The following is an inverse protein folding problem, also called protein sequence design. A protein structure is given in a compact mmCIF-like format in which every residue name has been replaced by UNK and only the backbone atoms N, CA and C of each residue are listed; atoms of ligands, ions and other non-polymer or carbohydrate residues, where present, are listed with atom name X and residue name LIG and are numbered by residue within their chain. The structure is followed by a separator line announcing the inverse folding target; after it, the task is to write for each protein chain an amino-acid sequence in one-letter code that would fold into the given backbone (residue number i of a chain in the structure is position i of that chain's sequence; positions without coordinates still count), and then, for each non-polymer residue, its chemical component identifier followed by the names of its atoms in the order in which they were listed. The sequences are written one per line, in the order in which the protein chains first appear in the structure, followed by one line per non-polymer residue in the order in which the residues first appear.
data_IF_504208050916
#
_entry.id   IF_504208050916
#
_cell.length_a   1.000
_cell.length_b   1.000
_cell.length_c   1.000
_cell.angle_alpha   90.00
_cell.angle_beta   90.00
_cell.angle_gamma   90.00
#
_symmetry.space_group_name_H-M   'P 1'
#
loop_
_entity.id
_entity.type
_entity.pdbx_description
1 polymer ?
#
# COMPACT_ATOMS: atom_id res chain seq x y z
N UNK A 1 -16.31 -4.32 -4.80
CA UNK A 1 -15.08 -4.22 -4.50
C UNK A 1 -14.21 -5.52 -3.39
N UNK A 2 -13.33 -6.04 -3.86
CA UNK A 2 -11.88 -6.60 -3.33
C UNK A 2 -11.42 -5.75 -2.22
N UNK A 3 -11.31 -5.95 -1.16
CA UNK A 3 -10.69 -5.10 -0.21
C UNK A 3 -9.46 -6.09 0.79
N UNK A 4 -9.00 -7.19 0.16
CA UNK A 4 -8.71 -8.77 1.30
C UNK A 4 -7.42 -9.13 0.14
N UNK A 5 -6.21 -8.52 0.06
CA UNK A 5 -5.16 -8.48 -1.11
C UNK A 5 -4.51 -9.56 -0.56
N UNK A 6 -3.79 -10.39 -1.94
CA UNK A 6 -3.27 -11.79 -1.63
C UNK A 6 -1.19 -11.02 -1.06
N UNK A 7 -1.04 -11.66 0.29
CA UNK A 7 0.22 -11.43 0.73
C UNK A 7 0.90 -12.46 0.30
N UNK A 8 0.95 -14.26 0.09
CA UNK A 8 1.60 -15.32 0.18
C UNK A 8 0.86 -16.20 0.60
N UNK A 9 1.91 -17.45 0.97
CA UNK A 9 1.74 -18.43 1.70
C UNK A 9 2.16 -18.48 3.23
N UNK A 10 1.23 -18.77 4.17
CA UNK A 10 1.70 -18.64 5.18
C UNK A 10 2.70 -20.21 5.72
N UNK A 11 3.73 -20.04 6.24
CA UNK A 11 4.64 -20.64 6.43
C UNK A 11 4.35 -21.94 6.94
N UNK A 12 3.70 -22.00 8.55
CA UNK A 12 2.99 -22.79 9.51
C UNK A 12 2.18 -23.69 8.67
N UNK A 13 1.58 -23.06 8.24
CA UNK A 13 0.31 -23.85 7.59
C UNK A 13 -0.22 -23.97 6.35
N UNK A 14 0.13 -23.45 5.23
CA UNK A 14 0.60 -23.09 3.75
C UNK A 14 -0.99 -22.61 3.65
N UNK A 15 -1.71 -21.59 4.74
CA UNK A 15 -2.76 -21.07 4.20
C UNK A 15 -2.30 -20.05 3.71
N UNK A 16 -3.89 -18.89 3.27
CA UNK A 16 -2.99 -18.08 1.82
C UNK A 16 -3.10 -16.83 3.36
N UNK A 17 -2.43 -15.94 3.45
CA UNK A 17 -2.35 -14.95 3.99
C UNK A 17 -2.80 -13.53 3.19
N UNK A 18 -3.52 -12.70 3.89
CA UNK A 18 -4.61 -11.71 3.17
C UNK A 18 -4.16 -10.77 4.04
N UNK A 19 -3.26 -9.24 3.20
CA UNK A 19 -4.30 -7.50 3.94
C UNK A 19 -5.34 -7.35 3.37
N UNK A 20 -5.83 -7.29 4.56
CA UNK A 20 -7.42 -7.07 5.07
C UNK A 20 -7.86 -5.55 5.08
N UNK A 21 -8.18 -4.82 4.13
CA UNK A 21 -8.58 -3.66 4.82
C UNK A 21 -9.79 -3.19 4.57
N UNK A 22 -10.71 -4.21 4.24
CA UNK A 22 -12.30 -4.21 4.68
C UNK A 22 -12.76 -4.91 5.69
N UNK A 23 -13.84 -5.25 5.81
CA UNK A 23 -14.69 -6.21 6.80
C UNK A 23 -13.82 -7.74 6.98
N UNK A 24 -14.85 -8.27 8.48
CA UNK A 24 -14.12 -9.21 8.56
C UNK A 24 -14.18 -10.55 6.68
N UNK A 25 -12.88 -10.97 6.74
CA UNK A 25 -13.26 -12.17 5.45
C UNK A 25 -12.13 -13.26 6.25
N UNK A 26 -12.37 -14.36 5.74
CA UNK A 26 -11.46 -14.92 5.90
C UNK A 26 -11.08 -15.71 7.32
N UNK A 27 -11.93 -15.53 8.25
CA UNK A 27 -11.81 -15.36 9.70
C UNK A 27 -10.53 -14.34 10.59
N UNK A 28 -9.99 -13.48 9.70
CA UNK A 28 -9.62 -12.08 10.22
C UNK A 28 -9.92 -10.87 10.06
N UNK A 29 -10.20 -10.43 11.36
CA UNK A 29 -10.37 -9.27 11.25
C UNK A 29 -10.25 -7.80 9.84
N UNK A 30 -10.11 -6.82 10.30
CA UNK A 30 -10.07 -5.29 9.27
C UNK A 30 -9.13 -5.28 9.98
N UNK A 31 -7.61 -5.03 9.29
CA UNK A 31 -6.76 -4.68 9.34
C UNK A 31 -6.14 -3.26 9.20
N UNK A 32 -5.05 -3.05 9.59
CA UNK A 32 -4.84 -1.09 9.50
C UNK A 32 -5.09 -0.58 8.15
N UNK A 33 -5.18 0.86 7.61
CA UNK A 33 -5.67 0.97 6.26
C UNK A 33 -4.17 1.61 5.64
N UNK A 34 -3.22 1.35 6.53
CA UNK A 34 -2.04 1.59 5.71
C UNK A 34 -0.46 0.92 6.19
N UNK A 35 -0.13 0.71 5.19
CA UNK A 35 1.21 -0.16 5.12
C UNK A 35 2.44 0.41 5.06
N UNK A 36 3.41 -0.08 5.62
CA UNK A 36 4.90 0.28 5.71
C UNK A 36 5.48 -1.43 4.99
N UNK A 37 6.04 -0.95 4.18
CA UNK A 37 6.88 -2.64 3.13
C UNK A 37 8.48 -1.86 3.25
N UNK A 38 8.88 -2.95 3.86
CA UNK A 38 10.73 -2.59 3.95
C UNK A 38 11.50 -3.69 3.50
N UNK A 39 12.67 -3.93 2.80
CA UNK A 39 13.29 -4.95 2.66
C UNK A 39 14.61 -4.82 1.50
N UNK A 40 15.16 -5.65 1.76
CA UNK A 40 16.96 -5.04 0.99
C UNK A 40 16.62 -5.03 -0.49
N UNK A 41 17.59 -5.00 -1.07
CA UNK A 41 17.71 -5.03 -2.46
C UNK A 41 18.16 -6.46 -2.59
N UNK A 42 17.12 -7.44 -3.86
CA UNK A 42 17.17 -8.74 -4.13
C UNK A 42 15.86 -9.45 -2.88
N UNK A 43 15.73 -8.59 -1.94
CA UNK A 43 14.52 -9.72 -1.06
C UNK A 43 13.26 -9.92 -1.59
N UNK A 44 12.73 -9.80 -2.88
CA UNK A 44 11.73 -9.42 -3.17
C UNK A 44 10.10 -8.30 -2.94
N UNK A 45 11.18 -7.17 -2.50
CA UNK A 45 10.45 -5.94 -2.20
C UNK A 45 9.43 -5.83 -3.46
N UNK A 46 10.38 -5.18 -4.79
CA UNK A 46 9.30 -4.97 -6.02
C UNK A 46 8.23 -5.64 -6.26
N UNK A 47 8.54 -6.73 -6.36
CA UNK A 47 7.56 -8.26 -6.30
C UNK A 47 6.51 -8.37 -5.93
N UNK A 48 6.76 -8.27 -4.47
CA UNK A 48 5.41 -8.01 -3.32
C UNK A 48 4.83 -6.56 -4.13
N UNK A 49 5.36 -5.39 -4.21
CA UNK A 49 4.17 -4.59 -4.09
C UNK A 49 3.60 -4.66 -5.63
N UNK A 50 3.91 -4.97 -6.90
CA UNK A 50 3.90 -5.75 -8.28
C UNK A 50 2.23 -6.26 -8.23
N UNK A 51 2.56 -7.50 -7.25
CA UNK A 51 1.51 -8.53 -7.15
C UNK A 51 0.66 -7.97 -6.41
N UNK A 52 1.05 -6.76 -5.47
CA UNK A 52 -0.03 -6.17 -4.72
C UNK A 52 -0.90 -5.61 -5.56
N UNK A 53 -0.52 -4.84 -6.27
CA UNK A 53 -0.96 -3.81 -7.32
C UNK A 53 -1.73 -4.19 -8.28
N UNK A 54 -1.20 -5.38 -8.96
CA UNK A 54 -1.84 -6.61 -9.76
C UNK A 54 -3.35 -7.00 -9.28
N UNK A 55 -3.22 -7.38 -7.75
CA UNK A 55 -4.54 -8.23 -7.29
C UNK A 55 -5.73 -7.30 -7.19
N UNK A 56 -5.21 -5.83 -7.07
CA UNK A 56 -5.79 -4.59 -6.56
C UNK A 56 -6.53 -4.86 -7.96
N UNK A 57 -5.94 -4.46 -8.94
CA UNK A 57 -6.08 -4.25 -10.22
C UNK A 57 -7.01 -5.56 -10.92
N UNK A 58 -6.95 -6.42 -10.66
CA UNK A 58 -7.65 -8.16 -11.35
C UNK A 58 -8.63 -7.94 -10.79
N UNK A 59 -8.74 -7.72 -9.28
CA UNK A 59 -10.16 -7.77 -8.34
C UNK A 59 -11.19 -7.08 -8.64
N UNK A 60 -10.60 -5.32 -8.92
CA UNK A 60 -11.91 -4.07 -9.18
C UNK A 60 -11.72 -3.74 -10.08
N UNK A 61 -12.79 -3.16 -10.67
CA UNK A 61 -13.12 -2.10 -11.63
C UNK A 61 -11.99 -0.92 -11.50
N UNK A 62 -11.44 -0.15 -12.86
CA UNK A 62 -10.75 1.18 -12.60
C UNK A 62 -11.67 2.17 -12.21
N UNK A 63 -13.07 2.07 -12.26
CA UNK A 63 -13.98 3.22 -12.35
C UNK A 63 -14.28 3.51 -10.67
N UNK A 64 -13.59 1.88 -9.76
CA UNK A 64 -13.80 2.18 -8.30
C UNK A 64 -12.85 1.68 -7.86
N UNK A 65 -11.65 1.88 -8.05
CA UNK A 65 -9.97 1.42 -7.87
C UNK A 65 -9.25 2.84 -8.66
N UNK A 66 -8.72 3.70 -7.67
CA UNK A 66 -7.61 4.41 -8.46
C UNK A 66 -6.10 3.87 -7.60
N UNK A 67 -4.62 3.89 -8.26
CA UNK A 67 -3.62 3.50 -7.98
C UNK A 67 -2.64 4.79 -8.21
N UNK A 68 -2.04 5.33 -7.19
CA UNK A 68 -1.16 6.45 -7.41
C UNK A 68 -0.04 5.90 -7.45
N UNK A 69 1.04 6.17 -8.10
CA UNK A 69 2.53 5.33 -7.97
C UNK A 69 3.45 6.73 -7.60
N UNK A 70 4.15 6.87 -6.77
CA UNK A 70 5.33 7.35 -6.28
C UNK A 70 6.31 6.89 -6.88
N UNK A 71 7.67 6.90 -7.58
CA UNK A 71 8.96 6.13 -7.75
C UNK A 71 9.75 7.58 -8.30
N UNK A 72 11.27 7.70 -6.81
CA UNK A 72 12.08 8.34 -6.96
C UNK A 72 12.95 7.96 -8.51
N UNK A 73 12.85 6.55 -8.85
CA UNK A 73 13.72 5.87 -9.59
C UNK A 73 13.34 5.88 -10.92
N UNK A 74 12.61 6.80 -11.57
CA UNK A 74 11.91 7.04 -12.86
C UNK A 74 11.03 5.50 -13.47
N UNK A 75 10.18 4.98 -12.08
CA UNK A 75 9.31 4.05 -12.60
C UNK A 75 10.00 3.03 -13.15
N UNK A 76 11.20 2.58 -13.59
CA UNK A 76 11.56 1.52 -14.10
C UNK A 76 11.02 0.51 -14.30
N UNK A 77 10.44 -0.16 -12.99
CA UNK A 77 10.31 -1.39 -11.81
C UNK A 77 8.37 -1.59 -12.53
N UNK A 78 8.00 -0.83 -12.62
CA UNK A 78 6.68 -0.20 -12.92
C UNK A 78 6.01 -0.01 -14.69
N UNK A 79 6.73 0.11 -15.40
CA UNK A 79 6.76 0.75 -16.75
C UNK A 79 5.41 -0.35 -17.72
N UNK A 80 5.34 -1.67 -17.05
CA UNK A 80 4.10 -2.45 -17.80
C UNK A 80 2.78 -2.25 -16.80
N UNK A 81 3.15 -1.72 -15.53
CA UNK A 81 2.12 -1.75 -14.31
C UNK A 81 1.71 -0.08 -14.91
N UNK A 82 1.60 0.67 -15.38
CA UNK A 82 1.75 2.21 -15.63
C UNK A 82 0.25 2.11 -16.73
N UNK A 83 0.20 1.08 -17.71
CA UNK A 83 -0.75 0.93 -18.50
C UNK A 83 -1.96 0.52 -17.85
N UNK A 84 -2.01 -0.24 -16.54
CA UNK A 84 -3.42 -0.38 -15.91
C UNK A 84 -4.33 1.04 -15.82
N UNK A 85 -5.76 0.78 -16.51
CA UNK A 85 -6.42 1.79 -15.89
C UNK A 85 -6.65 2.24 -15.17
N UNK A 86 -6.46 1.57 -13.73
CA UNK A 86 -6.68 2.05 -12.51
C UNK A 86 -5.53 3.06 -12.23
N UNK A 87 -4.12 3.36 -12.81
CA UNK A 87 -3.40 4.43 -12.58
C UNK A 87 -3.42 5.47 -13.02
N UNK A 88 -3.61 6.24 -12.20
CA UNK A 88 -4.15 8.02 -12.87
C UNK A 88 -2.71 8.63 -12.36
N UNK A 89 -2.77 9.45 -13.76
CA UNK A 89 -1.51 10.24 -13.48
C UNK A 89 0.10 9.96 -13.90
N UNK A 90 0.00 8.50 -14.31
CA UNK A 90 1.16 8.28 -14.62
C UNK A 90 2.06 8.08 -13.33
N UNK A 91 3.54 7.79 -13.65
CA UNK A 91 4.27 7.41 -11.99
C UNK A 91 5.05 9.04 -12.23
N UNK A 92 4.83 9.32 -10.81
CA UNK A 92 5.35 10.90 -10.47
C UNK A 92 6.92 10.39 -9.67
N UNK A 93 7.71 11.19 -10.25
CA UNK A 93 9.06 10.96 -10.10
C UNK A 93 9.81 12.74 -9.54
N UNK A 94 9.23 13.46 -9.06
CA UNK A 94 9.69 14.41 -8.30
C UNK A 94 8.78 14.60 -6.98
N UNK A 95 9.70 15.68 -6.16
CA UNK A 95 9.05 15.54 -4.75
C UNK A 95 8.00 16.75 -4.34
N UNK A 96 7.91 17.17 -5.43
CA UNK A 96 6.95 18.68 -5.84
C UNK A 96 5.52 18.21 -6.15
N UNK A 97 5.58 17.45 -7.09
CA UNK A 97 4.37 16.12 -7.45
C UNK A 97 3.48 15.80 -6.76
N UNK A 98 4.76 14.92 -6.12
CA UNK A 98 4.52 13.96 -4.78
C UNK A 98 3.60 14.42 -3.75
N UNK A 99 4.08 15.51 -2.98
CA UNK A 99 4.05 16.41 -2.41
C UNK A 99 1.72 16.92 -1.96
N UNK A 100 2.23 17.58 -3.81
CA UNK A 100 0.81 17.98 -4.16
C UNK A 100 -0.32 17.29 -4.12
N UNK A 101 0.20 15.14 -4.63
CA UNK A 101 -0.83 14.57 -4.90
C UNK A 101 -1.14 13.76 -3.52
N UNK A 102 -0.16 14.03 -2.18
CA UNK A 102 -0.58 13.84 -1.05
C UNK A 102 -1.40 14.59 -0.25
N UNK A 103 -1.27 16.19 -0.55
CA UNK A 103 -2.01 17.11 -0.31
C UNK A 103 -3.76 17.13 -0.41
N UNK A 104 -3.84 16.53 -1.92
CA UNK A 104 -4.60 16.62 -2.80
C UNK A 104 -5.58 15.31 -2.26
N UNK A 105 -5.03 13.95 -1.31
CA UNK A 105 -5.43 13.26 -0.97
C UNK A 105 -6.72 13.41 0.33
N UNK A 106 -5.09 14.50 0.96
CA UNK A 106 -5.83 15.26 2.03
C UNK A 106 -7.53 15.66 1.87
N UNK A 107 -7.05 16.80 1.14
CA UNK A 107 -8.65 17.68 0.35
C UNK A 107 -9.24 16.61 0.04
N UNK A 108 -9.46 15.42 -1.03
CA UNK A 108 -10.44 14.90 -1.39
C UNK A 108 -11.13 14.01 0.36
N UNK A 109 -10.17 13.51 1.10
CA UNK A 109 -10.74 13.00 2.49
C UNK A 109 -11.47 13.48 2.87
N UNK A 110 -11.16 14.84 3.07
CA UNK A 110 -12.17 16.34 4.03
C UNK A 110 -13.72 16.61 3.17
N UNK A 111 -13.38 16.25 1.92
CA UNK A 111 -14.34 16.00 0.88
C UNK A 111 -15.25 14.91 1.00
N UNK A 112 -14.74 13.83 1.27
CA UNK A 112 -15.39 12.49 1.19
C UNK A 112 -16.14 12.59 2.61
N UNK A 113 -15.97 13.45 3.29
CA UNK A 113 -16.69 13.35 4.87
C UNK A 113 -17.81 14.32 4.94
N UNK A 114 -17.66 15.53 4.40
CA UNK A 114 -18.73 16.02 3.84
C UNK A 114 -19.84 16.05 2.88
N UNK A 115 -19.54 14.80 1.94
CA UNK A 115 -20.80 13.78 1.24
C UNK A 115 -21.09 13.07 2.58
N UNK A 116 -20.12 12.27 3.01
CA UNK A 116 -20.67 10.62 4.29
C UNK A 116 -22.06 11.62 5.02
N UNK A 117 -21.74 12.88 5.37
CA UNK A 117 -22.33 13.73 6.32
C UNK A 117 -23.68 13.81 5.64
N UNK A 118 -23.43 14.61 4.54
CA UNK A 118 -25.50 14.93 3.90
C UNK A 118 -26.01 13.73 3.84
N UNK A 119 -25.18 12.69 2.81
CA UNK A 119 -25.73 11.22 2.87
C UNK A 119 -26.07 10.23 3.92
N UNK A 120 -25.59 11.08 5.20
CA UNK A 120 -25.88 10.14 6.13
C UNK A 120 -25.12 8.32 6.40
N UNK A 121 -23.99 8.26 5.70
CA UNK A 121 -23.18 7.38 5.82
C UNK A 121 -21.73 7.92 6.53
N UNK A 122 -21.25 6.71 6.99
CA UNK A 122 -20.16 6.48 7.83
C UNK A 122 -18.89 6.65 7.69
N UNK A 123 -18.69 6.09 6.50
CA UNK A 123 -17.75 5.37 5.58
C UNK A 123 -18.18 5.20 4.14
N UNK A 124 -17.09 5.05 3.08
CA UNK A 124 -16.97 5.13 1.53
C UNK A 124 -17.63 3.91 0.92
N UNK A 125 -18.07 2.86 1.65
CA UNK A 125 -18.60 1.43 1.51
C UNK A 125 -20.15 1.83 1.90
N UNK A 126 -20.51 2.63 2.88
CA UNK A 126 -21.96 2.82 3.33
C UNK A 126 -22.27 4.26 2.02
N UNK A 127 -21.75 4.98 1.78
CA UNK A 127 -21.78 6.16 1.13
C UNK A 127 -21.86 5.17 -0.26
N UNK A 128 -21.45 4.39 -1.41
CA UNK A 128 -21.48 3.96 -2.34
C UNK A 128 -22.36 3.01 -2.43
N UNK A 129 -23.13 2.88 -1.46
CA UNK A 129 -23.96 1.79 -1.52
C UNK A 129 -25.58 2.38 -1.57
N UNK A 130 -25.46 3.67 -1.17
CA UNK A 130 -26.89 4.38 -0.89
C UNK A 130 -26.42 5.82 -2.62
N UNK A 131 -25.31 5.93 -3.04
CA UNK A 131 -25.06 6.74 -4.43
C UNK A 131 -25.46 5.73 -5.61
N UNK A 132 -25.94 6.66 -6.67
CA UNK A 132 -26.05 6.22 -8.72
C UNK A 132 -25.08 5.67 -8.21
N UNK A 133 -24.70 4.72 -9.23
CA UNK A 133 -23.21 4.01 -9.75
C UNK A 133 -22.45 5.47 -10.31
N UNK A 134 -22.29 6.56 -11.22
CA UNK A 134 -21.67 7.65 -11.66
C UNK A 134 -21.43 8.26 -10.43
N UNK A 135 -22.21 8.31 -9.29
CA UNK A 135 -21.79 8.97 -8.39
C UNK A 135 -21.11 8.56 -7.23
N UNK A 136 -20.84 7.20 -7.32
CA UNK A 136 -19.42 6.29 -6.60
C UNK A 136 -18.42 6.92 -6.25
N UNK A 137 -17.76 6.83 -5.33
CA UNK A 137 -16.30 7.22 -4.96
C UNK A 137 -15.53 5.79 -5.30
N UNK A 138 -13.95 6.06 -5.91
CA UNK A 138 -13.27 4.92 -5.80
C UNK A 138 -12.35 4.83 -4.82
N UNK A 139 -12.31 4.21 -4.38
CA UNK A 139 -10.86 3.82 -3.05
C UNK A 139 -9.94 4.26 -4.01
N UNK A 140 -8.94 5.18 -3.17
CA UNK A 140 -7.26 5.20 -3.78
C UNK A 140 -6.29 4.72 -2.93
N UNK A 141 -5.40 4.40 -3.76
CA UNK A 141 -4.07 3.47 -2.89
C UNK A 141 -3.25 4.60 -3.46
N UNK A 142 -2.42 5.13 -2.57
CA UNK A 142 -1.14 5.94 -2.34
C UNK A 142 0.34 4.76 -2.35
N UNK A 143 1.15 4.23 -3.67
CA UNK A 143 1.76 3.56 -3.35
C UNK A 143 3.51 4.68 -3.38
N UNK A 144 3.73 4.79 -2.27
CA UNK A 144 5.64 5.01 -2.36
C UNK A 144 6.25 4.68 -2.48
N UNK A 145 7.33 4.21 -3.31
CA UNK A 145 8.20 3.32 -3.35
C UNK A 145 9.50 3.97 -2.91
N UNK A 146 10.09 3.29 -2.36
CA UNK A 146 11.61 4.00 -2.18
C UNK A 146 11.95 5.33 -1.77
N UNK A 147 10.49 5.62 -1.05
CA UNK A 147 10.46 7.13 -0.35
C UNK A 147 12.10 7.23 0.50
N UNK A 148 12.57 6.63 1.35
CA UNK A 148 14.04 6.77 1.62
C UNK A 148 14.85 7.76 1.65
N UNK A 149 15.04 7.71 -0.20
CA UNK A 149 15.65 8.72 -0.20
C UNK A 149 15.37 10.10 -0.12
N UNK A 150 14.41 10.33 -0.52
CA UNK A 150 13.77 11.57 -0.20
C UNK A 150 13.71 12.47 1.11
N UNK A 151 13.32 11.70 1.94
CA UNK A 151 12.96 11.61 3.46
C UNK A 151 14.42 12.03 4.08
N UNK A 152 15.18 12.33 3.49
CA UNK A 152 16.66 12.98 3.43
C UNK A 152 16.77 14.61 3.36
N UNK A 153 15.44 15.18 2.60
CA UNK A 153 15.34 16.54 2.77
C UNK A 153 14.42 16.86 3.40
N UNK A 154 14.78 18.10 4.56
CA UNK A 154 14.09 18.13 5.68
C UNK A 154 12.74 18.95 5.14
N UNK A 155 12.35 19.64 4.27
CA UNK A 155 10.77 19.88 3.36
C UNK A 155 10.14 19.17 3.38
N UNK A 156 11.11 18.12 2.46
CA UNK A 156 9.87 16.81 2.02
C UNK A 156 9.56 16.09 3.17
N UNK A 157 10.94 15.50 3.58
CA UNK A 157 10.13 14.64 5.36
C UNK A 157 9.32 15.81 6.17
N UNK A 158 9.25 16.80 6.54
CA UNK A 158 8.69 17.73 7.28
C UNK A 158 6.70 17.61 6.92
N UNK A 159 6.60 17.72 5.45
CA UNK A 159 5.82 17.92 4.54
C UNK A 159 4.90 16.55 4.61
N UNK A 160 5.25 15.27 4.32
CA UNK A 160 4.81 14.02 4.55
C UNK A 160 4.89 13.26 6.01
N UNK A 161 5.54 13.68 6.90
CA UNK A 161 5.03 13.51 8.13
C UNK A 161 3.85 14.06 8.78
N UNK A 162 3.29 15.55 8.06
CA UNK A 162 2.47 16.47 8.46
C UNK A 162 1.35 15.49 7.10
N UNK A 163 1.63 15.46 6.25
CA UNK A 163 0.35 14.87 5.82
C UNK A 163 -0.66 13.24 5.91
N UNK A 164 0.90 12.51 6.00
CA UNK A 164 0.22 11.21 6.83
C UNK A 164 -0.16 10.95 7.95
N UNK A 165 0.50 11.95 8.98
CA UNK A 165 -0.75 12.07 10.15
C UNK A 165 -2.02 13.08 10.20
N UNK A 166 -2.37 13.53 9.07
CA UNK A 166 -3.35 14.28 8.76
C UNK A 166 -4.43 13.15 8.09
N UNK A 167 -3.91 11.97 7.44
CA UNK A 167 -4.39 11.00 6.51
C UNK A 167 -4.72 9.77 7.45
N UNK A 168 -4.00 9.29 8.75
CA UNK A 168 -3.98 8.66 9.69
C UNK A 168 -5.01 8.57 10.59
N UNK A 169 -5.73 9.88 10.95
CA UNK A 169 -6.77 9.96 11.67
C UNK A 169 -7.87 9.31 11.24
N UNK A 170 -8.06 9.49 9.73
CA UNK A 170 -9.55 9.61 9.23
C UNK A 170 -9.73 9.00 8.13
N UNK A 171 -8.30 8.75 7.11
CA UNK A 171 -8.48 8.16 5.39
C UNK A 171 -9.16 6.79 5.42
N UNK A 172 -9.55 6.33 6.49
CA UNK A 172 -9.57 4.80 6.56
C UNK A 172 -11.30 4.97 6.29
N UNK A 173 -11.99 5.05 6.62
CA UNK A 173 -13.54 5.63 6.50
C UNK A 173 -13.28 6.09 5.22
N UNK A 174 -12.63 7.52 4.82
CA UNK A 174 -12.24 7.75 3.27
C UNK A 174 -12.04 7.15 1.81
N UNK A 175 -12.06 5.50 2.29
CA UNK A 175 -11.40 4.65 1.29
C UNK A 175 -9.70 5.28 0.76
N UNK A 176 -9.01 5.84 1.58
CA UNK A 176 -7.72 6.24 1.30
C UNK A 176 -6.98 5.14 1.97
N UNK A 177 -5.83 4.94 0.97
CA UNK A 177 -5.22 3.64 1.77
C UNK A 177 -3.25 4.59 1.59
N UNK A 178 -2.42 3.94 2.29
CA UNK A 178 -0.85 4.59 1.88
C UNK A 178 -0.37 3.13 1.99
N UNK A 179 1.02 2.82 1.17
CA UNK A 179 2.05 2.01 1.06
C UNK A 179 3.14 2.86 0.81
N UNK A 180 3.70 2.58 1.77
CA UNK A 180 5.08 3.36 1.86
C UNK A 180 6.65 2.02 1.67
N UNK A 181 7.12 2.24 0.60
CA UNK A 181 8.08 1.50 0.75
C UNK A 181 9.48 2.00 0.51
N UNK A 182 10.27 0.96 1.71
CA UNK A 182 11.78 1.35 1.63
C UNK A 182 12.91 0.74 1.44
N UNK A 183 13.82 0.78 0.94
CA UNK A 183 15.36 -0.45 1.12
C UNK A 183 15.52 -0.53 2.62
N UNK A 184 16.13 1.22 2.56
CA UNK A 184 17.16 0.98 3.82
C UNK A 184 15.71 1.76 5.22
N UNK A 185 15.29 1.26 5.53
CA UNK A 185 14.36 1.03 6.63
C UNK A 185 15.16 1.89 8.02
N UNK A 186 16.01 3.39 8.03
CA UNK A 186 16.60 3.56 9.63
C UNK A 186 15.86 4.93 9.39
N UNK A 187 16.29 5.07 11.16
CA UNK A 187 15.64 6.23 12.10
C UNK A 187 15.21 7.24 11.43
N UNK A 188 16.85 7.59 10.84
CA UNK A 188 16.38 9.04 10.25
C UNK A 188 15.75 9.29 8.71
N UNK A 189 15.40 8.29 8.19
CA UNK A 189 14.38 8.18 6.94
C UNK A 189 12.85 8.04 7.32
N UNK A 190 12.68 7.42 8.52
CA UNK A 190 11.30 6.87 9.10
C UNK A 190 11.17 7.34 10.52
N UNK A 191 10.79 8.93 10.85
CA UNK A 191 10.48 8.77 12.17
C UNK A 191 9.51 8.94 12.94
N UNK A 192 9.24 7.95 13.81
CA UNK A 192 8.41 7.81 14.92
C UNK A 192 7.30 7.96 14.41
N UNK A 193 6.73 9.66 14.22
CA UNK A 193 5.07 9.76 14.10
C UNK A 193 4.95 8.99 12.44
N UNK A 194 5.67 8.86 11.48
CA UNK A 194 5.71 8.49 10.15
C UNK A 194 5.07 6.85 10.66
N UNK A 195 6.11 5.91 10.86
CA UNK A 195 5.84 5.05 11.41
C UNK A 195 4.27 4.71 11.91
N UNK A 196 4.33 5.06 12.94
CA UNK A 196 3.25 5.37 14.15
C UNK A 196 1.67 5.33 13.28
N UNK A 197 1.74 6.00 12.26
CA UNK A 197 0.40 5.92 10.97
C UNK A 197 0.55 4.77 9.78
N UNK A 198 1.66 3.89 9.69
CA UNK A 198 1.73 2.88 9.00
C UNK A 198 1.92 1.44 9.25
N UNK A 199 0.18 1.13 10.07
CA UNK A 199 0.20 0.43 10.85
C UNK A 199 0.55 -1.05 10.79
N UNK A 200 0.15 -1.28 9.44
CA UNK A 200 1.02 -2.74 8.73
C UNK A 200 2.21 -2.94 8.37
N UNK A 201 2.88 -4.13 9.10
CA UNK A 201 4.49 -4.17 8.43
C UNK A 201 4.66 -5.27 7.54
N UNK A 202 4.88 -4.92 6.16
CA UNK A 202 5.17 -6.36 5.27
C UNK A 202 6.81 -6.19 5.52
N UNK A 203 7.28 -6.65 6.15
CA UNK A 203 8.85 -6.88 5.51
C UNK A 203 9.71 -8.02 5.45
N UNK A 204 9.99 -8.31 4.08
CA UNK A 204 11.21 -9.07 3.75
C UNK A 204 12.68 -8.78 4.54
N UNK A 205 13.17 -9.70 3.98
CA UNK A 205 14.79 -9.45 4.31
C UNK A 205 15.53 -8.57 4.56
N UNK A 206 16.03 -7.93 5.54
CA UNK A 206 17.17 -6.79 5.71
C UNK A 206 17.92 -6.83 5.98
N UNK A 207 18.91 -5.74 5.88
CA UNK A 207 20.57 -6.72 6.39
C UNK A 207 20.72 -6.38 7.79
N UNK A 208 20.23 -6.00 8.68
CA UNK A 208 20.50 -6.12 10.06
C UNK A 208 19.73 -6.07 11.19
N UNK A 209 19.56 -6.70 12.52
CA UNK A 209 18.78 -6.83 13.53
C UNK A 209 18.14 -5.42 14.19
N UNK A 210 19.13 -4.14 13.67
CA UNK A 210 18.96 -2.65 13.68
C UNK A 210 17.58 -2.07 12.97
N UNK A 211 17.61 -2.47 11.90
CA UNK A 211 16.92 -2.24 10.45
C UNK A 211 15.70 -2.97 10.57
N UNK A 212 15.47 -4.85 10.99
CA UNK A 212 14.40 -5.15 11.81
C UNK A 212 13.87 -4.63 12.73
N UNK A 213 14.36 -4.08 13.41
CA UNK A 213 13.55 -3.21 14.68
C UNK A 213 12.71 -2.28 14.57
N UNK A 214 13.88 -1.66 13.24
CA UNK A 214 13.07 -0.22 13.00
C UNK A 214 11.77 -0.25 12.19
N UNK A 215 11.99 -1.06 11.24
CA UNK A 215 11.00 -1.49 10.32
C UNK A 215 9.73 -2.63 11.08
N UNK A 216 10.08 -3.67 11.26
CA UNK A 216 9.23 -4.87 11.84
C UNK A 216 8.59 -4.31 13.59
N UNK A 217 9.64 -3.47 14.15
CA UNK A 217 9.82 -3.57 15.99
C UNK A 217 10.08 -4.18 16.50
N UNK A 218 10.63 -5.50 16.17
CA UNK A 218 10.94 -6.35 17.24
C UNK A 218 12.40 -7.14 15.75
N UNK A 219 13.30 -8.03 16.50
CA UNK A 219 14.35 -8.91 15.21
C UNK A 219 14.05 -9.64 15.18
N UNK A 220 14.57 -11.21 13.77
CA UNK A 220 13.63 -11.55 12.99
C UNK A 220 14.00 -11.22 11.25
N UNK A 221 13.67 -9.99 11.02
CA UNK A 221 13.80 -10.08 9.45
C UNK A 221 14.77 -9.94 8.54
N UNK A 222 16.01 -9.76 9.51
CA UNK A 222 17.25 -10.25 9.16
C UNK A 222 17.75 -11.22 8.58
N UNK A 223 17.35 -12.31 9.05
CA UNK A 223 16.56 -14.24 8.95
C UNK A 223 16.04 -14.44 8.01
N UNK A 224 15.39 -13.90 7.72
CA UNK A 224 14.73 -14.17 6.23
C UNK A 224 15.64 -14.62 5.15
N UNK A 225 14.58 -15.64 4.22
CA UNK A 225 15.36 -16.33 3.43
C UNK A 225 15.89 -15.43 1.73
N UNK A 226 15.26 -14.20 1.88
CA UNK A 226 15.09 -13.37 0.69
C UNK A 226 13.88 -14.05 -0.27
N UNK A 227 14.23 -13.25 -1.71
CA UNK A 227 13.21 -13.90 -2.53
C UNK A 227 12.05 -14.04 -1.94
N UNK A 228 11.31 -13.41 -1.19
CA UNK A 228 9.60 -13.22 -0.92
C UNK A 228 9.34 -13.58 0.07
N UNK A 229 10.43 -14.32 1.03
CA UNK A 229 10.28 -14.34 2.33
C UNK A 229 10.03 -13.22 2.78
N UNK A 230 8.76 -13.40 3.98
CA UNK A 230 8.08 -11.47 4.56
C UNK A 230 7.83 -12.60 5.74
N UNK A 231 8.19 -11.43 6.76
CA UNK A 231 7.62 -11.35 7.90
C UNK A 231 6.38 -10.27 8.22
N UNK A 232 5.02 -10.67 8.38
CA UNK A 232 3.60 -9.72 8.24
C UNK A 232 3.31 -9.36 9.75
N UNK A 233 3.42 -8.00 10.31
CA UNK A 233 2.59 -7.82 11.23
C UNK A 233 1.34 -7.09 11.10
N UNK A 234 0.45 -7.68 11.02
CA UNK A 234 -1.05 -6.83 10.69
C UNK A 234 -1.86 -6.44 12.19
N UNK A 235 -2.53 -5.75 11.42
CA UNK A 235 -3.22 -5.48 13.26
C UNK A 235 -4.64 -6.16 12.96
N UNK A 236 -4.71 -7.05 14.07
CA UNK A 236 -6.14 -7.84 14.50
C UNK A 236 -5.26 -9.41 14.14
N UNK A 237 -3.49 -9.78 13.89
CA UNK A 237 -3.26 -11.07 14.12
C UNK A 237 -2.24 -10.90 15.62
N UNK A 238 -2.25 -11.98 16.27
CA UNK A 238 -1.67 -11.94 17.05
C UNK A 238 -0.49 -11.88 17.35
N UNK A 239 0.04 -12.12 15.93
CA UNK A 239 2.05 -12.23 16.28
C UNK A 239 2.35 -11.87 15.17
N UNK A 240 3.51 -11.73 14.51
CA UNK A 240 3.76 -11.72 13.26
C UNK A 240 3.81 -12.79 12.84
N UNK A 241 3.26 -12.50 11.20
CA UNK A 241 2.83 -14.43 10.51
C UNK A 241 4.46 -14.19 9.66
N UNK A 242 4.67 -15.42 9.27
CA UNK A 242 5.90 -15.45 8.44
C UNK A 242 5.24 -16.59 6.72
N UNK A 243 5.82 -15.92 5.80
CA UNK A 243 5.71 -15.97 4.83
C UNK A 243 5.87 -15.80 3.49
N UNK A 244 5.35 -16.45 2.25
CA UNK A 244 6.13 -16.60 0.99
C UNK A 244 5.03 -15.84 -0.07
N UNK A 245 5.55 -14.45 -0.46
CA UNK A 245 5.24 -13.89 -1.54
C UNK A 245 5.20 -14.59 -2.64
N UNK A 246 3.78 -14.28 -3.30
CA UNK A 246 3.63 -14.53 -4.85
C UNK A 246 4.80 -13.98 -5.78
N UNK A 247 5.39 -14.87 -6.46
CA UNK A 247 6.01 -14.31 -7.85
C UNK A 247 5.41 -14.83 -9.12
N UNK A 248 5.85 -13.47 -10.14
CA UNK A 248 5.94 -13.03 -11.32
C UNK A 248 6.75 -13.13 -12.10
N UNK A 249 6.98 -13.69 -13.12
CA UNK A 249 7.99 -13.15 -13.96
C UNK A 249 7.72 -12.02 -14.85
N UNK A 250 8.31 -11.22 -15.82
CA UNK A 250 8.09 -10.05 -16.35
C UNK A 250 6.79 -9.57 -17.07
N UNK A 251 6.94 -11.34 -17.79
CA UNK A 251 6.21 -11.45 -18.95
C UNK A 251 4.62 -12.01 -18.09
N UNK A 252 4.63 -12.66 -17.51
CA UNK A 252 3.48 -13.15 -17.07
C UNK A 252 3.16 -11.54 -16.12
N UNK A 253 3.22 -10.31 -16.15
CA UNK A 253 2.80 -9.02 -14.98
C UNK A 253 1.97 -8.16 -16.60
N UNK A 254 2.91 -8.61 -17.64
CA UNK A 254 2.88 -8.06 -19.05
C UNK A 254 1.65 -8.95 -19.72
N UNK A 255 1.55 -10.03 -19.34
CA UNK A 255 0.25 -10.80 -19.96
C UNK A 255 -1.31 -10.26 -18.76
N UNK A 256 -0.80 -10.02 -17.56
CA UNK A 256 -2.01 -9.72 -16.53
C UNK A 256 -2.23 -8.45 -16.57
N UNK A 257 -1.45 -7.03 -17.05
CA UNK A 257 -1.79 -6.03 -17.42
C UNK A 257 -2.66 -6.01 -18.72
N UNK A 258 -2.78 -6.71 -19.76
CA UNK A 258 -2.94 -6.85 -20.67
C UNK A 258 -4.45 -7.47 -20.55
N UNK A 259 -5.05 -8.42 -19.86
CA UNK A 259 -6.13 -8.99 -19.62
C UNK A 259 -6.75 -8.27 -18.97
N UNK A 260 -6.23 -7.73 -18.24
CA UNK A 260 -7.07 -6.30 -17.29
C UNK A 260 -7.29 -5.30 -18.12
N UNK A 261 -6.35 -4.28 -19.29
CA UNK A 261 -6.96 -3.60 -19.44
C UNK A 261 -7.99 -3.53 -20.58
N UNK A 262 -7.96 -5.33 -21.24
CA UNK A 262 -9.14 -5.72 -22.43
C UNK A 262 -10.01 -6.03 -21.44
N UNK A 263 -9.99 -6.05 -20.25
CA UNK A 263 -11.76 -6.31 -19.41
C UNK A 263 -12.28 -4.92 -18.61
N UNK A 264 -11.10 -4.12 -18.54
CA UNK A 264 -11.79 -2.84 -17.85
C UNK A 264 -12.14 -2.31 -18.56
N UNK A 265 -13.96 -2.09 -18.49
CA UNK A 265 -14.92 -1.52 -19.08
C UNK A 265 -15.44 -0.16 -18.52
#
# INVERSE_FOLDING_TARGET
LNTSFLLGLRELDGEILYLNLGGPFAGVSQHDPHTLIAGATGSGKSVLIQALILDIAATNPSALVHIHLIDPKMGVDYSAIERLPHVRGGIIIDQAAAIEMMEGLVIEMDRRYELFRQSGARDIRSFNIKAAPEARLPMKFLIHDEFAEWMLTEDYKGAVTSIVSRLGVKARAAGIHLVFAAQRPDAGVMPVQLRDNLGNRLILKVASVGTSEIALGTKGAENLLGLGHLAARLSGEASTVFAQAPFLSDEDIEDVVSAIAAQDG
#
